data_IF_702950104889
#
_entry.id   IF_702950104889
#
_cell.length_a   1.000
_cell.length_b   1.000
_cell.length_c   1.000
_cell.angle_alpha   90.00
_cell.angle_beta   90.00
_cell.angle_gamma   90.00
#
_symmetry.space_group_name_H-M   'P 1'
#
loop_
_entity.id
_entity.type
_entity.pdbx_description
1 polymer ?
#
# COMPACT_ATOMS: atom_id res chain seq x y z
N UNK A 1 -11.63 -6.40 -11.13
CA UNK A 1 -11.90 -4.96 -11.62
C UNK A 1 -12.63 -4.81 -12.76
N UNK A 2 -12.63 -6.17 -13.98
CA UNK A 2 -13.88 -6.13 -14.76
C UNK A 2 -14.91 -7.01 -14.55
N UNK A 3 -14.71 -8.02 -13.47
CA UNK A 3 -16.03 -8.95 -13.24
C UNK A 3 -16.78 -8.31 -12.39
N UNK A 4 -16.54 -7.34 -11.76
CA UNK A 4 -17.17 -6.17 -10.91
C UNK A 4 -17.97 -5.32 -11.51
N UNK A 5 -17.64 -4.97 -12.81
CA UNK A 5 -18.04 -3.86 -13.49
C UNK A 5 -19.56 -4.31 -14.02
N UNK A 6 -20.51 -3.25 -13.92
CA UNK A 6 -21.75 -3.36 -14.23
C UNK A 6 -22.29 -3.72 -15.65
N UNK A 7 -21.32 -3.59 -16.68
CA UNK A 7 -21.37 -4.13 -18.13
C UNK A 7 -21.38 -5.54 -18.26
N UNK A 8 -20.02 -5.95 -17.59
CA UNK A 8 -19.73 -7.40 -17.27
C UNK A 8 -20.53 -7.99 -16.78
N UNK A 9 -21.45 -7.49 -15.42
CA UNK A 9 -22.30 -8.17 -14.47
C UNK A 9 -23.63 -8.54 -15.42
N UNK A 10 -24.09 -7.44 -16.32
CA UNK A 10 -25.01 -7.44 -17.16
C UNK A 10 -25.32 -8.25 -18.18
N UNK A 11 -23.51 -8.56 -18.72
CA UNK A 11 -23.45 -9.20 -19.83
C UNK A 11 -23.55 -8.50 -21.03
N UNK A 12 -23.83 -7.05 -20.85
CA UNK A 12 -23.61 -5.88 -21.87
C UNK A 12 -22.56 -5.34 -22.09
N UNK A 13 -21.72 -6.67 -22.98
CA UNK A 13 -20.17 -6.27 -23.30
C UNK A 13 -20.01 -6.34 -24.87
N UNK A 14 -19.44 -5.80 -25.54
CA UNK A 14 -18.73 -5.47 -26.79
C UNK A 14 -17.68 -5.50 -27.20
N UNK A 15 -16.86 -6.01 -28.51
CA UNK A 15 -15.52 -6.20 -28.32
C UNK A 15 -14.55 -4.66 -28.44
N UNK A 16 -15.60 -3.50 -28.22
CA UNK A 16 -14.81 -2.95 -27.59
C UNK A 16 -14.63 -2.00 -25.94
N UNK A 17 -15.61 -3.18 -24.96
CA UNK A 17 -15.65 -2.60 -24.19
C UNK A 17 -14.46 -2.06 -23.00
N UNK A 18 -13.42 -2.89 -23.04
CA UNK A 18 -12.45 -2.68 -22.84
C UNK A 18 -11.67 -1.08 -22.95
N UNK A 19 -11.57 -0.83 -24.00
CA UNK A 19 -11.30 0.68 -24.69
C UNK A 19 -12.10 1.61 -24.28
N UNK A 20 -13.42 1.40 -23.74
CA UNK A 20 -14.57 2.28 -23.68
C UNK A 20 -14.57 2.21 -21.71
N UNK A 21 -14.07 1.11 -21.18
CA UNK A 21 -14.53 1.40 -19.64
C UNK A 21 -13.67 1.78 -19.57
N UNK A 22 -11.94 1.87 -20.08
CA UNK A 22 -10.77 1.31 -19.51
C UNK A 22 -9.95 2.38 -20.18
N UNK A 23 -9.98 3.31 -20.62
CA UNK A 23 -9.30 4.16 -21.89
C UNK A 23 -7.75 4.27 -21.66
N UNK A 24 -7.10 5.14 -20.70
CA UNK A 24 -6.08 5.05 -20.17
C UNK A 24 -5.67 4.03 -19.38
N UNK A 25 -5.71 2.51 -19.63
CA UNK A 25 -5.93 1.36 -18.37
C UNK A 25 -6.67 1.39 -17.45
N UNK A 26 -6.21 0.32 -16.41
CA UNK A 26 -6.78 -0.14 -15.14
C UNK A 26 -5.82 1.31 -14.38
N UNK A 27 -7.03 1.91 -13.12
CA UNK A 27 -6.72 2.24 -12.10
C UNK A 27 -7.57 1.62 -10.39
N UNK A 28 -6.62 1.09 -9.79
CA UNK A 28 -7.32 0.34 -8.47
C UNK A 28 -8.49 1.17 -8.20
N UNK A 29 -8.53 2.56 -8.45
CA UNK A 29 -9.55 3.52 -7.75
C UNK A 29 -11.07 3.78 -8.93
N UNK A 30 -10.56 3.08 -9.93
CA UNK A 30 -11.65 3.16 -10.52
C UNK A 30 -12.69 1.67 -10.43
N UNK A 31 -12.87 1.47 -9.50
CA UNK A 31 -13.75 0.37 -8.56
C UNK A 31 -14.48 1.02 -7.85
N UNK A 32 -16.00 0.15 -8.02
CA UNK A 32 -16.93 0.75 -7.28
C UNK A 32 -16.25 0.15 -5.52
N UNK A 33 -15.96 1.65 -4.81
CA UNK A 33 -15.72 1.29 -3.76
C UNK A 33 -16.21 1.03 -2.55
N UNK A 34 -15.99 -0.59 -2.56
CA UNK A 34 -16.67 -1.60 -1.70
C UNK A 34 -16.57 -0.58 0.11
N UNK A 35 -18.25 -0.76 0.54
CA UNK A 35 -18.07 0.25 1.66
C UNK A 35 -16.92 -0.13 2.89
N UNK A 36 -16.32 1.19 2.81
CA UNK A 36 -15.12 1.67 3.59
C UNK A 36 -15.09 0.61 4.90
N UNK A 37 -16.44 0.45 5.33
CA UNK A 37 -16.79 0.12 6.52
C UNK A 37 -16.49 -1.51 6.92
N UNK A 38 -16.43 -2.00 5.61
CA UNK A 38 -15.95 -4.03 5.41
C UNK A 38 -14.58 -3.91 5.67
N UNK A 39 -13.66 -3.13 4.93
CA UNK A 39 -12.46 -3.23 5.13
C UNK A 39 -11.59 -2.50 6.13
N UNK A 40 -12.65 -1.24 6.89
CA UNK A 40 -12.05 -0.54 8.17
C UNK A 40 -12.23 -2.37 9.31
N UNK A 41 -13.83 -2.85 9.03
CA UNK A 41 -13.98 -3.27 10.16
C UNK A 41 -12.99 -5.07 10.69
N UNK A 42 -12.43 -5.26 9.08
CA UNK A 42 -11.34 -6.56 9.29
C UNK A 42 -10.06 -5.98 8.90
N UNK A 43 -9.67 -4.90 9.20
CA UNK A 43 -7.96 -4.20 9.90
C UNK A 43 -8.30 -3.83 10.94
N UNK A 44 -9.47 -3.90 11.77
CA UNK A 44 -10.07 -3.39 12.93
C UNK A 44 -9.46 -4.57 13.78
N UNK A 45 -10.05 -5.63 13.36
CA UNK A 45 -10.01 -6.96 13.84
C UNK A 45 -8.72 -7.63 13.95
N UNK A 46 -7.69 -7.38 12.88
CA UNK A 46 -6.67 -7.84 12.54
C UNK A 46 -5.47 -7.20 13.15
N UNK A 47 -5.60 -5.49 13.18
CA UNK A 47 -5.02 -4.76 14.59
C UNK A 47 -5.45 -5.40 15.98
N UNK A 48 -6.53 -5.57 16.37
CA UNK A 48 -7.01 -6.13 18.37
C UNK A 48 -6.04 -7.50 17.83
N UNK A 49 -5.77 -8.03 16.75
CA UNK A 49 -5.05 -9.44 17.43
C UNK A 49 -3.89 -9.29 17.51
N UNK A 50 -3.04 -8.68 16.44
CA UNK A 50 -1.91 -8.31 16.86
C UNK A 50 -1.38 -7.18 17.93
N UNK A 51 -2.63 -6.79 18.41
CA UNK A 51 -2.08 -5.75 20.08
C UNK A 51 -2.14 -6.56 20.97
N UNK A 52 -3.30 -7.25 21.37
CA UNK A 52 -3.76 -8.11 22.47
C UNK A 52 -2.31 -9.28 22.15
N UNK A 53 -1.86 -9.74 21.46
CA UNK A 53 -0.64 -10.91 21.21
C UNK A 53 0.49 -10.02 21.77
N UNK A 54 0.87 -8.61 21.23
CA UNK A 54 2.19 -7.70 21.26
C UNK A 54 2.06 -7.48 23.33
N UNK A 55 0.69 -7.59 23.57
CA UNK A 55 0.49 -7.28 24.99
C UNK A 55 0.88 -8.47 26.11
N UNK A 56 1.09 -9.92 25.28
CA UNK A 56 1.60 -11.13 26.30
C UNK A 56 2.84 -11.19 26.02
N UNK A 57 3.57 -10.25 25.92
CA UNK A 57 5.23 -10.37 26.31
C UNK A 57 5.38 -10.45 27.42
N UNK A 58 6.74 -11.39 28.11
CA UNK A 58 7.21 -11.94 28.95
C UNK A 58 7.86 -10.79 29.53
N UNK A 59 7.71 -10.73 31.03
CA UNK A 59 8.68 -9.63 31.75
C UNK A 59 8.04 -8.74 32.28
N UNK A 60 6.74 -8.60 32.23
CA UNK A 60 5.76 -7.24 32.33
C UNK A 60 5.61 -7.80 33.58
N UNK A 61 5.63 -6.25 34.16
CA UNK A 61 5.48 -5.86 36.25
C UNK A 61 4.12 -6.30 35.98
N UNK A 62 4.01 -7.23 37.45
CA UNK A 62 2.68 -7.91 37.56
C UNK A 62 1.87 -7.11 38.52
N UNK A 63 0.41 -7.47 37.70
CA UNK A 63 -0.74 -6.49 38.55
C UNK A 63 -0.57 -5.32 37.45
N UNK A 64 0.34 -4.53 36.19
CA UNK A 64 0.46 -3.82 35.18
C UNK A 64 0.50 -3.78 33.95
N UNK A 65 -0.03 -5.23 33.33
CA UNK A 65 0.42 -5.63 32.14
C UNK A 65 -0.02 -4.45 31.30
N UNK A 66 -0.11 -4.98 30.00
CA UNK A 66 -0.54 -3.54 29.04
C UNK A 66 -1.90 -4.18 28.87
N UNK A 67 -2.95 -3.29 29.30
CA UNK A 67 -4.08 -3.24 28.54
C UNK A 67 -4.61 -2.89 27.10
N UNK A 68 -5.07 -3.78 26.27
CA UNK A 68 -5.28 -3.43 25.03
C UNK A 68 -6.58 -2.35 24.91
N UNK A 69 -7.00 -1.42 24.32
CA UNK A 69 -8.33 -0.31 24.67
C UNK A 69 -8.99 -1.07 23.04
N UNK A 70 -9.98 -0.88 23.76
CA UNK A 70 -11.33 -1.42 22.71
C UNK A 70 -11.45 0.39 21.59
N UNK A 71 -11.23 1.22 22.34
CA UNK A 71 -11.51 2.33 21.38
C UNK A 71 -10.48 2.65 20.31
N UNK A 72 -10.21 2.91 18.99
CA UNK A 72 -9.43 3.08 17.97
C UNK A 72 -10.03 4.09 17.26
N UNK A 73 -8.91 4.77 16.70
CA UNK A 73 -9.54 5.93 14.92
C UNK A 73 -8.78 5.29 13.87
N UNK A 74 -9.47 4.83 12.55
CA UNK A 74 -8.69 4.18 11.72
C UNK A 74 -8.24 5.63 10.82
N UNK A 75 -7.75 5.68 10.24
CA UNK A 75 -6.80 6.44 9.27
C UNK A 75 -6.98 5.54 8.29
N UNK A 76 -7.15 6.40 7.10
CA UNK A 76 -7.51 5.88 5.65
C UNK A 76 -8.38 6.81 4.79
N UNK A 77 -7.03 7.33 3.40
CA UNK A 77 -7.79 7.69 2.45
C UNK A 77 -7.46 9.69 3.35
N UNK A 78 -6.75 9.51 4.00
CA UNK A 78 -6.84 10.82 4.94
C UNK A 78 -8.19 11.33 5.83
N UNK A 79 -9.16 10.57 6.04
CA UNK A 79 -10.53 10.75 6.33
C UNK A 79 -10.00 9.50 7.82
N UNK A 80 -10.44 9.94 9.16
CA UNK A 80 -10.49 9.51 10.19
C UNK A 80 -11.97 8.60 10.58
N UNK A 81 -12.12 7.23 10.99
CA UNK A 81 -13.47 6.73 11.52
C UNK A 81 -13.01 5.80 12.73
N UNK A 82 -13.31 6.78 13.68
CA UNK A 82 -14.20 6.18 14.96
C UNK A 82 -14.32 4.76 15.06
N UNK A 83 -14.06 3.90 15.70
CA UNK A 83 -13.87 2.68 15.63
C UNK A 83 -14.02 1.79 17.15
N UNK A 84 -14.71 1.29 17.67
CA UNK A 84 -14.62 0.40 18.73
C UNK A 84 -14.56 -1.19 18.91
N UNK A 85 -13.84 -1.52 19.01
CA UNK A 85 -13.51 -2.99 18.95
C UNK A 85 -13.59 -3.77 20.05
N UNK A 86 -14.19 -5.23 20.97
CA UNK A 86 -14.51 -5.78 21.30
C UNK A 86 -14.02 -7.16 21.23
N UNK A 87 -13.31 -7.86 21.59
CA UNK A 87 -13.16 -9.59 21.51
C UNK A 87 -14.22 -10.18 21.73
N UNK A 88 -14.92 -11.29 20.33
CA UNK A 88 -15.62 -12.24 20.81
C UNK A 88 -15.59 -13.53 20.59
N UNK A 89 -16.32 -14.46 20.63
CA UNK A 89 -15.72 -15.72 20.19
C UNK A 89 -15.33 -16.02 18.88
N UNK A 90 -14.65 -16.57 18.54
CA UNK A 90 -13.91 -16.72 17.10
C UNK A 90 -13.64 -14.99 16.40
N UNK A 91 -13.68 -14.34 16.73
CA UNK A 91 -12.78 -12.47 16.53
C UNK A 91 -13.11 -11.59 17.07
N UNK A 92 -13.66 -10.87 16.55
CA UNK A 92 -14.31 -9.19 17.24
C UNK A 92 -15.66 -9.14 16.78
N UNK A 93 -16.25 -8.37 17.60
CA UNK A 93 -17.39 -7.19 17.35
C UNK A 93 -16.83 -5.64 17.28
N UNK A 94 -17.14 -5.11 16.06
CA UNK A 94 -16.44 -3.96 15.38
C UNK A 94 -17.56 -3.11 15.43
N UNK A 95 -17.77 -1.99 15.93
CA UNK A 95 -18.89 -1.02 15.82
C UNK A 95 -17.99 0.62 15.40
N UNK A 96 -18.39 1.05 14.14
CA UNK A 96 -18.30 1.76 12.79
C UNK A 96 -19.60 2.53 12.59
N UNK A 97 -19.79 4.14 12.96
CA UNK A 97 -20.47 5.00 12.59
C UNK A 97 -21.97 4.42 13.46
N UNK A 98 -21.78 3.97 14.46
CA UNK A 98 -23.02 3.25 15.02
C UNK A 98 -23.70 1.89 14.60
N UNK A 99 -23.05 1.55 13.62
CA UNK A 99 -22.98 0.04 13.04
C UNK A 99 -22.26 -0.90 13.44
N UNK A 100 -22.73 -1.80 13.87
CA UNK A 100 -22.00 -3.23 14.79
C UNK A 100 -21.97 -4.39 13.32
N UNK A 101 -20.96 -4.18 13.35
CA UNK A 101 -20.15 -5.38 12.17
C UNK A 101 -19.49 -6.85 13.20
N UNK A 102 -19.60 -7.55 12.90
CA UNK A 102 -19.64 -9.39 13.79
C UNK A 102 -18.84 -10.05 12.61
N UNK A 103 -16.80 -9.31 13.37
CA UNK A 103 -15.73 -9.70 12.30
C UNK A 103 -15.81 -11.26 13.11
N UNK A 104 -15.55 -12.90 12.15
CA UNK A 104 -15.18 -13.89 12.50
C UNK A 104 -14.24 -14.43 11.54
N UNK A 105 -12.80 -14.80 12.08
CA UNK A 105 -11.48 -15.04 11.53
C UNK A 105 -10.78 -15.62 12.46
N UNK A 106 -10.20 -17.04 11.99
CA UNK A 106 -8.79 -17.44 12.57
C UNK A 106 -7.89 -16.80 12.07
N UNK A 107 -7.67 -16.11 11.38
CA UNK A 107 -6.61 -14.95 10.66
C UNK A 107 -5.55 -14.93 11.92
N UNK A 108 -4.30 -15.09 11.50
CA UNK A 108 -2.93 -14.84 12.84
C UNK A 108 -1.82 -14.09 11.83
N UNK A 109 -1.39 -12.90 12.97
CA UNK A 109 -0.26 -12.41 12.66
C UNK A 109 0.85 -13.24 11.57
N UNK A 110 1.03 -12.54 10.40
CA UNK A 110 2.11 -13.22 9.42
C UNK A 110 1.31 -14.08 8.74
N UNK A 111 0.07 -14.23 8.36
CA UNK A 111 -0.75 -15.25 7.24
C UNK A 111 -1.08 -13.40 6.31
N UNK A 112 -0.65 -13.63 4.98
CA UNK A 112 -0.79 -13.03 4.16
C UNK A 112 -2.42 -12.80 3.17
N UNK A 113 -3.47 -13.91 4.07
CA UNK A 113 -4.63 -13.64 3.74
C UNK A 113 -5.60 -13.85 4.59
N UNK A 114 -6.63 -12.87 4.91
CA UNK A 114 -7.22 -12.85 5.87
C UNK A 114 -8.79 -13.44 5.11
N UNK A 115 -9.09 -15.19 6.01
CA UNK A 115 -10.24 -15.40 5.29
C UNK A 115 -11.17 -15.62 6.94
N UNK A 116 -12.21 -15.23 6.28
CA UNK A 116 -13.20 -15.09 7.50
C UNK A 116 -14.67 -14.65 7.08
N UNK A 117 -15.79 -14.33 7.96
CA UNK A 117 -17.10 -14.08 7.84
C UNK A 117 -17.21 -12.70 8.79
N UNK A 118 -17.88 -11.41 7.64
CA UNK A 118 -18.59 -10.55 8.35
C UNK A 118 -19.60 -10.49 8.19
N UNK A 119 -20.31 -10.44 9.12
CA UNK A 119 -21.80 -10.47 9.35
C UNK A 119 -22.38 -12.18 8.89
N UNK A 120 -21.81 -12.66 8.80
CA UNK A 120 -21.85 -14.03 8.09
C UNK A 120 -21.80 -14.17 7.10
N UNK A 121 -21.29 -13.27 6.62
CA UNK A 121 -20.64 -13.45 4.85
C UNK A 121 -18.95 -13.71 4.54
N UNK A 122 -19.11 -14.64 3.75
CA UNK A 122 -17.82 -14.68 3.88
C UNK A 122 -16.53 -14.18 3.03
N UNK A 123 -15.52 -13.45 3.36
CA UNK A 123 -14.67 -12.37 2.78
C UNK A 123 -13.43 -12.86 2.83
N UNK A 124 -12.83 -12.47 1.39
CA UNK A 124 -11.33 -12.49 1.40
C UNK A 124 -10.31 -11.65 1.55
N UNK A 125 -9.60 -10.94 1.93
CA UNK A 125 -8.70 -10.07 2.20
C UNK A 125 -7.37 -10.44 1.90
N UNK A 126 -6.48 -10.08 0.70
CA UNK A 126 -4.93 -10.03 1.01
C UNK A 126 -4.62 -8.93 1.86
N UNK A 127 -3.41 -9.20 2.79
CA UNK A 127 -2.83 -8.14 3.49
C UNK A 127 -1.21 -7.84 3.40
N UNK A 128 -0.77 -7.20 3.35
CA UNK A 128 0.86 -6.95 4.30
C UNK A 128 0.59 -5.73 5.29
N UNK A 129 1.40 -5.97 6.23
CA UNK A 129 1.76 -5.14 6.82
C UNK A 129 3.41 -4.32 6.95
N UNK A 130 3.03 -3.08 6.92
CA UNK A 130 4.16 -2.11 7.03
C UNK A 130 4.36 -1.47 7.70
N UNK A 131 4.90 -1.54 8.56
CA UNK A 131 5.53 -0.99 10.31
C UNK A 131 4.23 -0.63 10.68
N UNK A 132 2.99 0.35 10.62
CA UNK A 132 2.08 0.64 11.55
C UNK A 132 0.65 0.44 10.21
N UNK A 133 1.04 0.40 8.77
CA UNK A 133 0.03 0.19 8.27
C UNK A 133 -0.21 -1.20 7.53
N UNK A 134 -1.14 -1.07 7.50
CA UNK A 134 -2.08 -2.27 7.09
C UNK A 134 -2.42 -2.21 5.86
N UNK A 135 -1.71 -2.91 4.58
CA UNK A 135 -2.30 -2.69 3.69
C UNK A 135 -2.82 -4.25 2.94
N UNK A 136 -4.28 -3.81 2.22
CA UNK A 136 -4.75 -4.44 2.03
C UNK A 136 -5.69 -4.26 0.82
N UNK A 137 -6.19 -5.68 -0.14
CA UNK A 137 -6.43 -5.58 -1.00
C UNK A 137 -7.84 -6.63 -0.87
N UNK A 138 -8.73 -5.84 -1.40
CA UNK A 138 -10.22 -6.92 -1.66
C UNK A 138 -11.01 -6.07 -3.09
N UNK A 139 -12.06 -7.16 -3.25
CA UNK A 139 -12.44 -6.64 -4.83
C UNK A 139 -11.72 -5.71 -6.11
N UNK A 140 -10.63 -5.81 -6.25
CA UNK A 140 -9.97 -5.38 -6.65
C UNK A 140 -9.38 -3.73 -6.21
N UNK A 141 -9.80 -3.14 -5.07
CA UNK A 141 -9.76 -1.98 -4.64
C UNK A 141 -8.26 -2.00 -4.07
N UNK A 142 -7.14 -1.54 -3.36
CA UNK A 142 -6.05 -1.40 -2.53
C UNK A 142 -6.28 -0.06 -1.25
N UNK A 143 -5.74 -0.61 0.26
CA UNK A 143 -6.70 0.31 0.85
C UNK A 143 -5.10 0.47 2.42
N UNK A 144 -4.43 1.52 2.50
CA UNK A 144 -3.63 1.78 3.23
C UNK A 144 -4.50 2.33 4.59
N UNK A 145 -4.56 1.45 5.70
CA UNK A 145 -4.73 1.71 6.80
C UNK A 145 -4.25 2.07 8.11
N UNK A 146 -4.11 2.84 8.85
CA UNK A 146 -3.62 2.73 10.40
C UNK A 146 -4.62 3.36 11.27
N UNK A 147 -3.90 2.73 12.18
CA UNK A 147 -4.94 2.37 13.47
C UNK A 147 -4.43 3.01 15.03
N UNK A 148 -4.99 3.97 15.15
CA UNK A 148 -4.31 4.66 16.25
C UNK A 148 -5.32 4.83 17.38
N UNK A 149 -5.08 5.19 18.79
CA UNK A 149 -5.94 5.54 20.13
C UNK A 149 -6.68 6.79 19.86
N UNK A 150 -7.52 7.16 20.24
CA UNK A 150 -7.83 8.51 20.17
C UNK A 150 -7.17 9.40 20.23
N UNK A 151 -6.37 9.69 21.41
CA UNK A 151 -5.20 10.47 21.93
C UNK A 151 -4.28 10.30 20.78
N UNK A 152 -3.80 9.64 20.31
CA UNK A 152 -2.93 9.38 19.24
C UNK A 152 -3.34 10.04 17.70
N UNK A 153 -4.37 9.80 17.56
CA UNK A 153 -5.34 10.59 16.14
C UNK A 153 -5.15 11.95 16.60
N UNK A 154 -5.43 12.35 17.87
CA UNK A 154 -5.40 13.65 18.15
C UNK A 154 -4.30 14.57 17.49
N UNK A 155 -2.96 13.66 17.91
CA UNK A 155 -1.65 14.16 18.11
C UNK A 155 -1.25 14.30 16.89
N UNK A 156 -1.67 13.10 15.85
CA UNK A 156 -1.38 12.95 14.41
C UNK A 156 -1.40 14.42 13.30
N UNK A 157 -2.70 15.26 13.74
CA UNK A 157 -3.28 16.37 12.68
C UNK A 157 -2.22 17.24 12.25
N UNK A 158 -1.04 17.16 14.31
CA UNK A 158 -0.06 18.30 14.18
C UNK A 158 1.32 17.53 13.45
N UNK A 159 1.22 16.70 12.89
CA UNK A 159 2.53 16.47 12.09
C UNK A 159 2.35 16.84 11.08
N UNK A 160 3.39 17.40 10.57
CA UNK A 160 3.77 17.81 9.11
C UNK A 160 3.68 16.85 7.77
N UNK A 161 3.01 17.24 6.87
CA UNK A 161 2.80 16.46 5.96
C UNK A 161 4.19 16.63 4.96
N UNK A 162 4.67 15.04 4.89
CA UNK A 162 5.82 14.78 4.09
C UNK A 162 6.26 15.16 3.15
N UNK A 163 6.34 16.38 1.86
CA UNK A 163 6.03 16.46 1.06
C UNK A 163 7.50 15.69 0.52
N UNK A 164 6.98 14.84 -0.58
CA UNK A 164 8.70 13.96 -0.88
C UNK A 164 9.31 15.08 -2.17
N UNK A 165 10.84 14.39 -1.60
CA UNK A 165 11.38 15.32 -2.33
C UNK A 165 10.78 14.82 -4.09
N UNK A 166 10.98 16.21 -4.88
CA UNK A 166 10.67 15.91 -6.07
C UNK A 166 12.15 15.71 -7.25
N UNK A 167 12.84 14.32 -6.84
CA UNK A 167 13.46 14.03 -7.66
C UNK A 167 12.88 13.63 -8.81
N UNK A 168 11.97 13.90 -9.23
CA UNK A 168 10.82 12.95 -10.67
C UNK A 168 11.60 12.93 -11.95
N UNK A 169 12.49 14.19 -12.04
CA UNK A 169 12.53 14.65 -13.46
C UNK A 169 14.53 13.79 -13.66
N UNK A 170 15.44 13.24 -12.47
CA UNK A 170 16.32 13.11 -12.73
C UNK A 170 16.57 11.37 -12.54
N UNK A 171 17.29 11.24 -13.19
CA UNK A 171 17.98 9.17 -12.77
C UNK A 171 19.73 10.27 -11.85
N UNK A 172 19.46 9.88 -10.85
CA UNK A 172 20.85 10.25 -10.66
C UNK A 172 21.35 9.11 -10.00
N UNK A 173 22.76 9.12 -9.62
CA UNK A 173 23.50 7.41 -9.96
C UNK A 173 23.71 7.64 -7.80
N UNK A 174 22.91 6.57 -7.61
CA UNK A 174 22.80 6.48 -6.45
C UNK A 174 24.21 6.18 -5.40
N UNK A 175 25.49 5.65 -6.34
CA UNK A 175 26.59 4.96 -5.68
C UNK A 175 27.76 5.40 -6.62
N UNK A 176 28.94 5.38 -6.28
CA UNK A 176 29.98 5.71 -7.34
C UNK A 176 30.08 4.59 -7.83
N UNK A 177 30.62 4.91 -9.25
CA UNK A 177 30.92 3.07 -10.03
C UNK A 177 31.21 3.65 -11.48
N UNK A 178 31.15 2.87 -12.39
CA UNK A 178 31.23 2.71 -13.41
C UNK A 178 30.26 2.45 -14.45
N UNK A 179 29.83 3.65 -15.23
CA UNK A 179 28.13 3.15 -16.18
C UNK A 179 29.21 2.30 -17.26
N UNK A 180 27.80 1.03 -17.03
CA UNK A 180 28.34 -0.32 -17.79
C UNK A 180 27.88 -0.58 -19.26
N UNK A 181 26.45 0.02 -18.75
CA UNK A 181 25.21 0.56 -20.41
C UNK A 181 24.41 1.07 -20.00
N UNK A 182 23.72 1.69 -21.18
CA UNK A 182 22.53 2.27 -21.46
C UNK A 182 21.80 1.61 -21.84
N UNK A 183 20.26 1.50 -21.24
CA UNK A 183 19.16 0.50 -21.97
C UNK A 183 18.16 1.46 -23.27
N UNK A 184 18.21 2.66 -22.79
CA UNK A 184 17.12 3.84 -23.26
C UNK A 184 18.15 4.80 -23.94
N UNK A 185 17.97 5.58 -24.69
CA UNK A 185 18.30 6.46 -25.68
C UNK A 185 17.43 8.09 -25.48
N UNK A 186 18.32 9.05 -25.93
CA UNK A 186 17.03 10.42 -25.53
C UNK A 186 15.54 10.08 -26.50
N UNK A 187 14.48 10.76 -26.28
CA UNK A 187 13.21 10.75 -26.93
C UNK A 187 12.93 9.36 -26.25
N UNK A 188 13.35 8.24 -25.96
CA UNK A 188 13.13 7.00 -25.58
C UNK A 188 11.42 7.23 -24.74
N UNK A 189 10.26 6.16 -24.85
CA UNK A 189 9.49 6.38 -23.93
C UNK A 189 9.68 5.23 -22.76
N UNK A 190 9.74 5.05 -21.40
CA UNK A 190 9.57 4.42 -20.39
C UNK A 190 8.68 3.91 -19.48
N UNK A 191 9.12 2.76 -19.46
CA UNK A 191 8.05 2.35 -18.35
C UNK A 191 8.44 2.16 -16.85
N UNK A 192 7.25 2.23 -15.86
CA UNK A 192 7.92 2.13 -14.10
C UNK A 192 8.55 0.59 -14.48
N UNK A 193 9.34 0.38 -13.57
CA UNK A 193 10.10 -0.79 -12.99
C UNK A 193 10.93 -1.05 -14.88
N UNK A 194 11.02 -0.36 -15.90
CA UNK A 194 11.95 -1.02 -17.39
C UNK A 194 13.15 -0.34 -16.95
N UNK A 195 14.06 -1.14 -17.21
CA UNK A 195 15.83 -0.94 -16.90
C UNK A 195 16.35 0.30 -17.94
N UNK A 196 17.37 1.08 -17.58
CA UNK A 196 18.05 2.59 -17.80
C UNK A 196 19.06 2.28 -18.13
N UNK A 197 19.94 2.25 -17.15
CA UNK A 197 20.74 2.29 -16.93
C UNK A 197 21.71 1.23 -15.91
N UNK A 198 23.01 0.57 -16.29
CA UNK A 198 24.17 -0.46 -15.34
C UNK A 198 25.11 0.21 -14.88
N UNK A 199 24.77 0.23 -13.44
CA UNK A 199 26.20 0.55 -12.84
C UNK A 199 26.89 -0.68 -12.55
N UNK A 200 28.61 -0.62 -12.62
CA UNK A 200 29.51 -1.21 -12.11
C UNK A 200 30.14 -0.70 -10.76
N UNK A 201 30.22 -1.28 -9.66
CA UNK A 201 30.38 -1.06 -8.33
C UNK A 201 31.39 -1.83 -7.42
N UNK A 202 32.50 -2.03 -6.96
CA UNK A 202 33.05 -3.23 -6.45
C UNK A 202 33.05 -4.65 -7.43
N UNK A 203 32.96 -4.97 -8.70
CA UNK A 203 32.71 -5.97 -9.27
C UNK A 203 31.23 -6.79 -9.15
N UNK A 204 30.14 -5.57 -8.91
CA UNK A 204 28.85 -5.96 -8.82
C UNK A 204 28.01 -4.68 -9.73
N UNK A 205 27.16 -5.24 -10.93
CA UNK A 205 26.53 -4.89 -11.71
C UNK A 205 25.16 -4.74 -10.86
N UNK A 206 24.50 -3.22 -10.62
CA UNK A 206 23.61 -2.38 -10.11
C UNK A 206 22.21 -1.90 -11.05
N UNK A 207 21.37 -2.47 -11.31
CA UNK A 207 20.47 -2.03 -12.52
C UNK A 207 19.75 -1.43 -12.16
N UNK A 208 19.67 0.02 -12.92
CA UNK A 208 18.98 1.28 -12.21
C UNK A 208 17.29 1.35 -13.16
N UNK A 209 16.63 1.51 -12.55
CA UNK A 209 14.93 1.38 -12.85
C UNK A 209 14.21 2.38 -13.08
N UNK A 210 13.17 2.56 -13.74
CA UNK A 210 12.58 3.76 -14.02
C UNK A 210 11.56 3.80 -12.71
N UNK A 211 11.22 4.81 -12.28
CA UNK A 211 10.48 5.03 -10.92
C UNK A 211 9.11 5.07 -11.24
N UNK A 212 9.26 5.65 -12.53
CA UNK A 212 7.10 6.07 -13.15
C UNK A 212 7.66 5.98 -14.46
N UNK A 213 6.22 6.19 -15.32
CA UNK A 213 6.44 6.23 -16.23
C UNK A 213 6.85 7.69 -17.03
N UNK A 214 7.42 7.99 -18.12
CA UNK A 214 8.32 8.96 -18.54
C UNK A 214 8.79 9.01 -20.05
N UNK A 215 9.24 10.34 -20.45
CA UNK A 215 9.99 10.52 -21.89
C UNK A 215 11.42 10.41 -21.23
N UNK A 216 12.48 10.02 -21.81
CA UNK A 216 13.91 10.35 -21.35
C UNK A 216 14.51 12.16 -22.26
N UNK A 217 14.23 12.99 -21.77
CA UNK A 217 14.78 13.85 -22.20
C UNK A 217 16.12 14.37 -22.35
N UNK A 218 17.31 13.85 -21.86
CA UNK A 218 18.33 14.13 -22.07
C UNK A 218 19.21 12.91 -20.84
N UNK A 219 20.47 12.12 -21.68
CA UNK A 219 21.55 11.63 -21.44
C UNK A 219 23.35 11.98 -21.50
N UNK A 220 23.52 12.22 -19.93
CA UNK A 220 24.53 12.92 -20.24
C UNK A 220 25.69 12.34 -19.74
N UNK A 221 25.69 11.02 -19.67
CA UNK A 221 27.34 9.92 -19.99
C UNK A 221 26.76 8.91 -20.44
N UNK A 222 28.28 8.23 -21.27
CA UNK A 222 28.44 7.38 -22.01
C UNK A 222 28.97 6.34 -21.32
N UNK A 223 28.50 5.07 -21.64
CA UNK A 223 29.07 3.72 -21.29
C UNK A 223 30.87 3.58 -21.27
N UNK A 224 30.61 3.75 -19.90
CA UNK A 224 32.75 3.47 -19.99
C UNK A 224 32.15 5.08 -18.78
N UNK A 225 31.92 5.69 -18.51
CA UNK A 225 31.75 7.02 -17.89
C UNK A 225 31.89 6.55 -16.07
N UNK A 226 32.83 7.63 -15.23
CA UNK A 226 32.92 7.06 -13.86
C UNK A 226 31.88 7.75 -13.30
N UNK A 227 31.13 7.70 -12.72
CA UNK A 227 30.33 8.48 -11.84
C UNK A 227 30.40 8.58 -10.62
N UNK A 228 30.02 10.09 -10.05
CA UNK A 228 30.33 10.25 -8.10
C UNK A 228 28.81 9.84 -7.90
N UNK A 229 28.35 9.52 -6.52
CA UNK A 229 27.10 10.11 -5.93
C UNK A 229 26.56 11.38 -6.14
N UNK A 230 25.30 11.30 -6.86
CA UNK A 230 23.83 12.56 -6.80
C UNK A 230 24.51 13.01 -8.45
N UNK A 231 25.49 12.37 -9.63
CA UNK A 231 25.57 12.62 -10.78
C UNK A 231 24.37 12.21 -11.87
N UNK A 232 24.07 13.54 -12.37
CA UNK A 232 22.85 13.57 -12.99
C UNK A 232 22.65 12.51 -14.65
N UNK A 233 22.84 11.03 -14.20
CA UNK A 233 22.95 10.01 -15.77
C UNK A 233 22.07 10.62 -16.71
N UNK A 234 20.37 11.10 -16.13
CA UNK A 234 19.41 11.37 -17.31
C UNK A 234 18.44 11.83 -17.21
N UNK A 235 17.57 12.67 -17.43
CA UNK A 235 16.78 13.37 -17.35
C UNK A 235 14.94 12.71 -17.92
N UNK A 236 14.37 13.20 -17.21
CA UNK A 236 12.63 12.94 -17.75
C UNK A 236 11.75 14.35 -17.85
N UNK A 237 11.21 13.95 -19.07
CA UNK A 237 10.47 15.68 -19.38
C UNK A 237 9.13 15.64 -17.72
#
# INVERSE_FOLDING_TARGET
ALIAHPRYASGNISTHTIAEEYPEGFHPADLPLADPAVIIAAAATMTRRYRDRAARIDGQMRGHGRTVPNDWVALMDGKQYPVHVVPAEGGCDVTLDGKRFEVRSDWEFGQHLFQGAINGETIYIQTERCDQVFRLWHAGTQSDLVFLTPRAAELMRHMPEKVPEDTSRHLLSPMPGLLVSLAVKEGDEVKAGEELAVLEAMKMENSLRAERNGVVAAVHFEPGASLEVGDTIMEFE
#
